data_IF_902359171166
#
_entry.id   IF_902359171166
#
_cell.length_a   1.000
_cell.length_b   1.000
_cell.length_c   1.000
_cell.angle_alpha   90.00
_cell.angle_beta   90.00
_cell.angle_gamma   90.00
#
_symmetry.space_group_name_H-M   'P 1'
#
loop_
_entity.id
_entity.type
_entity.pdbx_description
1 polymer ?
#
# COMPACT_ATOMS: atom_id res chain seq x y z
N UNK A 1 56.09 -24.68 6.69
CA UNK A 1 56.02 -24.28 5.60
C UNK A 1 54.94 -22.98 6.12
N UNK A 2 55.60 -22.09 6.23
CA UNK A 2 54.90 -20.84 7.43
C UNK A 2 53.91 -20.09 6.51
N UNK A 3 52.81 -19.39 6.51
CA UNK A 3 51.80 -18.65 5.76
C UNK A 3 51.80 -17.72 6.79
N UNK A 4 52.31 -16.22 6.59
CA UNK A 4 52.61 -14.95 7.04
C UNK A 4 50.99 -14.78 6.80
N UNK A 5 50.37 -13.82 8.11
CA UNK A 5 49.57 -13.00 8.26
C UNK A 5 50.00 -11.64 8.07
N UNK A 6 49.12 -10.79 7.01
CA UNK A 6 49.41 -9.38 6.99
C UNK A 6 48.41 -8.67 7.55
N UNK A 7 49.07 -7.23 8.15
CA UNK A 7 48.07 -6.46 9.47
C UNK A 7 47.24 -5.92 8.36
N UNK A 8 45.64 -5.28 8.69
CA UNK A 8 44.93 -4.71 8.55
C UNK A 8 45.20 -2.98 8.27
N UNK A 9 45.19 -2.24 7.97
CA UNK A 9 45.47 -1.00 8.15
C UNK A 9 44.68 -0.12 8.24
N UNK A 10 44.40 0.13 9.96
CA UNK A 10 43.62 1.29 9.88
C UNK A 10 43.83 2.76 9.55
N UNK A 11 42.99 3.64 9.03
CA UNK A 11 42.80 4.57 8.79
C UNK A 11 42.35 5.90 9.90
N UNK A 12 42.94 6.64 10.19
CA UNK A 12 42.74 7.23 11.22
C UNK A 12 41.74 8.05 10.49
N UNK A 13 40.77 8.93 10.71
CA UNK A 13 40.20 10.16 9.90
C UNK A 13 39.92 10.97 11.23
N UNK A 14 40.70 11.97 10.56
CA UNK A 14 41.20 13.08 11.09
C UNK A 14 39.67 14.08 11.23
N UNK A 15 38.98 14.77 12.27
CA UNK A 15 37.71 15.65 12.05
C UNK A 15 38.47 17.24 11.30
N UNK A 16 37.34 17.93 11.01
CA UNK A 16 37.25 19.24 10.95
C UNK A 16 37.24 20.06 12.12
N UNK A 17 37.90 21.05 12.70
CA UNK A 17 37.20 22.06 13.60
C UNK A 17 36.42 22.86 12.66
N UNK A 18 35.06 22.92 13.67
CA UNK A 18 34.21 24.11 13.28
C UNK A 18 34.35 25.13 13.94
N UNK A 19 34.66 26.31 13.14
CA UNK A 19 34.89 27.57 13.75
C UNK A 19 32.95 28.21 14.16
N UNK A 20 33.08 28.74 15.01
CA UNK A 20 31.98 29.62 15.58
C UNK A 20 31.89 30.80 15.54
N UNK A 21 31.19 31.17 14.41
CA UNK A 21 30.38 32.78 14.25
C UNK A 21 29.74 32.72 15.01
N UNK A 22 29.80 34.05 15.86
CA UNK A 22 29.18 34.97 16.62
C UNK A 22 28.17 35.82 16.08
N UNK A 23 26.84 35.38 15.97
CA UNK A 23 26.47 36.70 15.00
C UNK A 23 25.36 37.40 15.90
N UNK A 24 24.93 38.70 15.75
CA UNK A 24 24.52 39.13 16.80
C UNK A 24 23.20 39.82 15.76
N UNK A 25 21.70 38.79 17.07
CA UNK A 25 20.03 38.91 16.06
C UNK A 25 19.90 40.49 16.79
N UNK A 26 19.73 41.12 16.23
CA UNK A 26 18.12 42.38 16.34
C UNK A 26 16.98 41.83 16.57
N UNK A 27 16.63 41.79 17.32
CA UNK A 27 15.05 41.21 18.25
C UNK A 27 14.60 42.33 17.45
N UNK A 28 12.85 41.50 16.26
CA UNK A 28 12.05 42.26 15.78
C UNK A 28 10.76 41.74 15.82
N UNK A 29 10.63 42.04 17.08
CA UNK A 29 9.51 41.55 17.81
C UNK A 29 8.13 41.35 16.54
N UNK A 30 7.31 40.51 15.35
CA UNK A 30 6.98 40.60 14.80
C UNK A 30 5.85 39.81 15.04
N UNK A 31 4.00 40.44 15.52
CA UNK A 31 2.84 39.05 16.37
C UNK A 31 2.61 38.93 14.86
N UNK A 32 2.88 37.92 14.50
CA UNK A 32 2.20 36.27 13.32
C UNK A 32 1.02 36.16 14.41
N UNK A 33 -0.55 36.57 14.10
CA UNK A 33 -1.44 36.25 14.20
C UNK A 33 -1.77 34.79 13.28
N UNK A 34 -1.68 33.70 14.20
CA UNK A 34 -1.77 32.26 13.24
C UNK A 34 -3.20 31.74 12.20
N UNK A 35 -2.06 31.09 11.01
CA UNK A 35 -3.35 31.55 10.14
C UNK A 35 -4.30 30.24 10.81
N UNK A 36 -6.04 30.70 10.38
CA UNK A 36 -6.72 29.53 10.66
C UNK A 36 -7.14 28.21 9.38
N UNK A 37 -6.29 27.44 9.68
CA UNK A 37 -6.47 26.22 9.55
C UNK A 37 -8.20 25.56 9.36
N UNK A 38 -8.72 25.82 7.90
CA UNK A 38 -9.96 25.68 7.69
C UNK A 38 -9.87 23.92 6.72
N UNK A 39 -9.72 23.08 8.07
CA UNK A 39 -9.99 22.04 7.43
C UNK A 39 -11.53 21.67 6.40
N UNK A 40 -11.00 21.97 5.03
CA UNK A 40 -12.20 21.10 4.33
C UNK A 40 -11.86 19.79 4.75
N UNK A 41 -13.22 19.41 5.41
CA UNK A 41 -13.35 17.56 5.21
C UNK A 41 -14.12 17.38 4.00
N UNK A 42 -13.02 16.95 2.73
CA UNK A 42 -13.81 16.81 2.11
C UNK A 42 -14.85 15.30 2.32
N UNK A 43 -15.94 15.16 2.79
CA UNK A 43 -16.83 14.10 2.17
C UNK A 43 -16.98 13.43 1.17
N UNK A 44 -15.79 12.26 0.68
CA UNK A 44 -16.59 11.75 -0.52
C UNK A 44 -17.53 10.75 -0.42
N UNK A 45 -18.89 11.24 -0.95
CA UNK A 45 -19.81 10.42 -0.81
C UNK A 45 -19.97 9.26 -1.61
N UNK A 46 -19.11 8.49 -1.28
CA UNK A 46 -19.21 6.90 -1.83
C UNK A 46 -20.30 7.05 -2.60
N UNK A 47 -20.92 6.26 -3.75
CA UNK A 47 -21.95 5.90 -4.38
C UNK A 47 -22.95 4.81 -3.58
N UNK A 48 -23.66 4.85 -2.79
CA UNK A 48 -24.39 3.84 -2.06
C UNK A 48 -24.96 2.54 -3.22
N UNK A 49 -24.03 1.73 -3.35
CA UNK A 49 -24.30 0.65 -5.16
C UNK A 49 -26.16 0.24 -4.19
N UNK A 50 -26.85 1.03 -5.52
CA UNK A 50 -27.65 0.53 -5.78
C UNK A 50 -28.32 -1.31 -5.91
N UNK A 51 -28.92 -1.27 -4.65
CA UNK A 51 -29.60 -2.79 -3.99
C UNK A 51 -29.89 -3.75 -5.22
N UNK A 52 -29.02 -3.99 -6.38
CA UNK A 52 -28.91 -5.20 -7.37
C UNK A 52 -29.00 -6.17 -6.85
N UNK A 53 -29.58 -8.01 -6.71
CA UNK A 53 -29.03 -8.42 -6.18
C UNK A 53 -27.47 -9.04 -6.29
N UNK A 54 -27.05 -8.81 -5.19
CA UNK A 54 -25.82 -9.69 -5.10
C UNK A 54 -25.21 -11.00 -5.52
N UNK A 55 -24.47 -11.06 -6.02
CA UNK A 55 -23.92 -12.89 -6.05
C UNK A 55 -23.01 -13.05 -5.47
N UNK A 56 -22.84 -13.65 -4.65
CA UNK A 56 -21.86 -14.40 -3.44
C UNK A 56 -21.22 -15.39 -3.74
N UNK A 57 -19.67 -15.80 -4.04
CA UNK A 57 -18.76 -16.69 -3.99
C UNK A 57 -17.90 -16.91 -3.10
N UNK A 58 -17.15 -18.27 -3.06
CA UNK A 58 -15.95 -18.06 -2.63
C UNK A 58 -15.09 -18.33 -3.51
N UNK A 59 -13.74 -18.05 -3.53
CA UNK A 59 -12.87 -18.53 -4.35
C UNK A 59 -11.35 -18.18 -4.00
N UNK A 60 -10.43 -18.66 -4.96
CA UNK A 60 -9.28 -18.54 -4.53
C UNK A 60 -9.22 -17.01 -4.73
N UNK A 61 -8.05 -16.40 -4.20
CA UNK A 61 -7.23 -14.72 -4.62
C UNK A 61 -5.61 -14.99 -4.50
N UNK A 62 -5.47 -14.08 -5.42
CA UNK A 62 -3.66 -14.17 -5.61
C UNK A 62 -3.46 -12.59 -5.49
N UNK A 63 -2.50 -12.01 -5.98
CA UNK A 63 -2.32 -10.93 -5.99
C UNK A 63 -1.09 -11.02 -7.24
N UNK A 64 -0.88 -9.90 -8.22
CA UNK A 64 -0.11 -9.58 -9.25
C UNK A 64 0.62 -7.62 -9.07
N UNK A 65 1.37 -7.37 -10.20
CA UNK A 65 1.97 -6.04 -10.16
C UNK A 65 0.94 -4.90 -10.73
N UNK A 66 -0.13 -4.67 -10.28
CA UNK A 66 -0.82 -3.53 -10.71
C UNK A 66 -1.55 -2.43 -10.30
N UNK A 67 -2.05 -1.83 -10.37
CA UNK A 67 -2.57 -0.45 -9.95
C UNK A 67 -3.74 -0.91 -8.80
N UNK A 68 -3.47 -0.10 -7.72
CA UNK A 68 -4.32 -0.16 -6.33
C UNK A 68 -5.74 -0.31 -6.84
N UNK A 69 -6.38 -1.21 -5.93
CA UNK A 69 -7.79 -1.30 -6.18
C UNK A 69 -8.66 -1.61 -8.26
N UNK A 70 -7.87 -2.66 -8.31
CA UNK A 70 -8.19 -2.88 -9.81
C UNK A 70 -7.49 -4.63 -9.57
N UNK A 71 -8.13 -5.20 -10.44
CA UNK A 71 -8.01 -6.89 -10.51
C UNK A 71 -8.25 -7.47 -11.16
N UNK A 72 -7.82 -8.94 -11.64
CA UNK A 72 -7.90 -9.27 -12.46
C UNK A 72 -8.96 -10.63 -12.30
N UNK A 73 -9.86 -10.74 -13.47
CA UNK A 73 -10.79 -11.88 -13.38
C UNK A 73 -10.91 -13.30 -14.51
N UNK A 74 -10.67 -14.51 -14.60
CA UNK A 74 -11.04 -15.12 -15.62
C UNK A 74 -12.31 -14.84 -16.16
N UNK A 75 -13.87 -14.44 -15.48
CA UNK A 75 -14.80 -14.30 -16.30
C UNK A 75 -15.91 -13.47 -15.40
N UNK A 76 -15.67 -12.33 -14.96
CA UNK A 76 -16.10 -11.58 -14.55
C UNK A 76 -16.01 -10.65 -15.59
N UNK A 77 -17.04 -9.46 -16.22
CA UNK A 77 -16.77 -8.53 -17.20
C UNK A 77 -15.83 -7.46 -16.61
N UNK A 78 -15.60 -6.77 -17.35
CA UNK A 78 -14.39 -5.70 -17.37
C UNK A 78 -15.38 -4.46 -16.39
N UNK A 79 -15.02 -3.44 -15.71
CA UNK A 79 -15.84 -2.61 -14.90
C UNK A 79 -16.59 -3.51 -13.92
N UNK A 80 -16.41 -4.26 -13.51
CA UNK A 80 -17.26 -4.89 -11.99
C UNK A 80 -16.26 -4.24 -11.21
N UNK A 81 -17.38 -4.61 -10.43
CA UNK A 81 -16.69 -3.76 -8.86
C UNK A 81 -16.86 -5.25 -7.60
N UNK A 82 -15.99 -5.84 -7.37
CA UNK A 82 -15.60 -6.78 -6.29
C UNK A 82 -15.59 -6.52 -5.12
N UNK A 83 -16.04 -6.73 -3.97
CA UNK A 83 -15.93 -7.27 -2.45
C UNK A 83 -15.49 -7.82 -2.03
N UNK A 84 -14.56 -8.21 -1.79
CA UNK A 84 -13.19 -9.48 -1.47
C UNK A 84 -12.61 -9.52 0.17
N UNK A 85 -13.51 -10.42 0.94
CA UNK A 85 -13.43 -10.15 1.62
C UNK A 85 -12.65 -12.17 2.38
N UNK A 86 -11.57 -11.78 3.28
CA UNK A 86 -10.28 -12.81 4.01
C UNK A 86 -11.55 -13.27 5.04
N UNK A 87 -11.81 -14.51 5.12
CA UNK A 87 -13.01 -14.89 6.80
C UNK A 87 -11.97 -15.64 7.18
N UNK A 88 -10.67 -15.30 7.37
CA UNK A 88 -9.76 -16.04 8.53
C UNK A 88 -9.93 -14.37 9.47
N UNK A 89 -9.83 -13.62 9.11
CA UNK A 89 -9.77 -12.50 9.66
C UNK A 89 -10.68 -10.92 9.48
N UNK A 90 -11.44 -11.41 8.85
CA UNK A 90 -12.99 -10.60 8.46
C UNK A 90 -12.10 -9.47 7.29
N UNK A 91 -10.90 -9.34 7.40
CA UNK A 91 -10.57 -7.78 6.10
C UNK A 91 -11.15 -7.52 5.03
N UNK A 92 -11.60 -6.85 4.62
CA UNK A 92 -12.45 -6.89 3.25
C UNK A 92 -11.76 -5.41 2.53
N UNK A 93 -11.57 -5.54 0.83
CA UNK A 93 -11.08 -4.36 0.17
C UNK A 93 -12.21 -5.27 -0.90
N UNK A 94 -12.22 -3.85 -1.69
CA UNK A 94 -12.95 -3.65 -3.36
C UNK A 94 -11.38 -3.05 -4.51
N UNK A 95 -12.37 -3.86 -5.47
CA UNK A 95 -11.08 -3.61 -6.63
C UNK A 95 -12.62 -3.48 -7.94
N UNK A 96 -11.79 -3.04 -8.69
CA UNK A 96 -12.59 -2.94 -10.16
C UNK A 96 -11.81 -3.95 -11.17
N UNK A 97 -12.93 -4.89 -11.77
CA UNK A 97 -12.05 -5.68 -12.85
C UNK A 97 -11.49 -5.01 -14.11
N UNK A 98 -10.48 -4.85 -14.38
CA UNK A 98 -10.01 -4.13 -15.54
C UNK A 98 -8.94 -5.27 -16.43
N UNK A 99 -8.57 -6.38 -16.06
CA UNK A 99 -7.67 -7.49 -16.39
C UNK A 99 -8.03 -8.80 -16.47
N UNK A 100 -7.67 -9.52 -17.25
CA UNK A 100 -7.83 -11.17 -17.54
C UNK A 100 -6.97 -12.11 -16.53
N UNK A 101 -7.17 -12.70 -15.90
CA UNK A 101 -6.26 -13.98 -14.75
C UNK A 101 -6.63 -14.87 -16.68
N UNK A 102 -5.59 -15.66 -16.59
CA UNK A 102 -5.41 -16.65 -17.35
C UNK A 102 -5.81 -18.07 -16.65
N UNK A 103 -5.57 -18.13 -15.71
CA UNK A 103 -5.19 -19.20 -14.55
C UNK A 103 -6.80 -19.36 -13.81
N UNK A 104 -7.85 -19.86 -14.56
CA UNK A 104 -9.22 -20.19 -14.32
C UNK A 104 -9.58 -21.22 -13.00
N UNK A 105 -8.77 -21.19 -12.08
CA UNK A 105 -8.35 -21.73 -11.30
C UNK A 105 -8.42 -21.09 -9.51
N UNK A 106 -8.27 -19.51 -10.20
CA UNK A 106 -8.04 -18.60 -9.26
C UNK A 106 -9.35 -17.86 -9.43
N UNK A 107 -10.16 -17.45 -9.08
CA UNK A 107 -11.38 -16.15 -8.83
C UNK A 107 -10.70 -14.95 -9.06
N UNK A 108 -9.94 -14.31 -8.39
CA UNK A 108 -9.47 -12.63 -8.79
C UNK A 108 -8.27 -12.92 -8.49
N UNK A 109 -7.67 -12.07 -8.75
CA UNK A 109 -5.48 -11.57 -9.12
C UNK A 109 -6.07 -10.15 -8.48
N UNK A 110 -5.68 -9.63 -7.53
CA UNK A 110 -5.73 -8.46 -6.95
C UNK A 110 -4.39 -8.07 -6.86
N UNK A 111 -4.29 -6.51 -7.39
CA UNK A 111 -3.01 -5.87 -7.31
C UNK A 111 -2.82 -5.62 -6.24
N UNK A 112 -0.58 -5.61 -5.87
CA UNK A 112 -0.34 -6.33 -4.93
C UNK A 112 -0.47 -5.38 -3.82
N UNK A 113 -0.87 -3.78 -3.59
CA UNK A 113 -1.36 -3.27 -2.37
C UNK A 113 -2.45 -3.49 -1.90
N UNK A 114 -3.61 -4.09 -2.97
CA UNK A 114 -4.79 -4.17 -2.01
C UNK A 114 -5.07 -5.89 -1.85
N UNK A 115 -4.55 -6.67 -2.16
CA UNK A 115 -4.00 -7.78 -1.84
C UNK A 115 -3.47 -7.66 0.00
N UNK A 116 -2.30 -7.10 -0.14
CA UNK A 116 -1.80 -7.12 1.59
C UNK A 116 -2.40 -5.90 2.77
N UNK A 117 -4.08 -5.70 2.43
CA UNK A 117 -4.57 -5.12 3.17
C UNK A 117 -5.60 -6.23 3.72
N UNK A 118 -6.02 -7.40 2.57
CA UNK A 118 -6.65 -8.48 3.21
C UNK A 118 -5.53 -9.73 3.79
N UNK A 119 -4.36 -9.49 3.39
CA UNK A 119 -3.69 -11.13 4.17
C UNK A 119 -2.34 -10.12 3.70
N UNK A 120 -0.80 -10.85 4.11
CA UNK A 120 0.49 -10.66 4.55
C UNK A 120 0.69 -11.00 3.37
N UNK A 121 1.90 -10.36 2.34
CA UNK A 121 1.78 -11.29 1.07
C UNK A 121 3.00 -12.73 0.71
N UNK A 122 3.41 -12.45 1.73
CA UNK A 122 4.18 -13.96 1.78
C UNK A 122 2.80 -15.14 2.05
N UNK A 123 1.94 -15.23 2.09
CA UNK A 123 1.00 -15.87 1.98
C UNK A 123 0.55 -16.55 0.43
N UNK A 124 0.85 -15.40 -0.40
CA UNK A 124 0.67 -15.53 -1.58
C UNK A 124 -0.98 -15.90 -2.09
N UNK A 125 -1.74 -16.81 -1.45
CA UNK A 125 -2.66 -17.04 -1.80
C UNK A 125 -4.02 -17.16 -0.77
N UNK A 126 -5.12 -16.76 -0.88
CA UNK A 126 -6.56 -16.59 0.36
C UNK A 126 -7.41 -17.77 -0.37
N UNK A 127 -7.80 -18.04 0.73
CA UNK A 127 -9.31 -18.33 0.36
C UNK A 127 -10.33 -17.48 0.85
N UNK A 128 -11.19 -16.37 -0.13
CA UNK A 128 -11.96 -15.40 -0.21
C UNK A 128 -13.59 -15.37 -0.31
N UNK A 129 -14.28 -14.77 0.14
CA UNK A 129 -15.71 -14.41 -0.07
C UNK A 129 -15.49 -13.43 -0.84
N UNK A 130 -16.24 -13.71 -2.19
CA UNK A 130 -16.41 -12.87 -3.36
C UNK A 130 -17.86 -12.08 -3.58
N UNK A 131 -18.17 -10.94 -3.35
CA UNK A 131 -19.87 -10.52 -3.82
C UNK A 131 -19.56 -9.05 -5.24
N UNK A 132 -20.35 -9.27 -5.56
CA UNK A 132 -20.43 -7.95 -7.26
C UNK A 132 -21.82 -7.83 -7.41
#
# INVERSE_FOLDING_TARGET
MAIASEPVRQVVGTSPTSTVSRSTTTTSTTTTVPPTTTTTTTTTTQPVPVAGTRVQTSGIVTYYDHPAGHCASPWLPFGTVVEVTNPANGASVTCVVDDREADTARSIDLATSTFAEIAPLWQGVVDARLNW
#
